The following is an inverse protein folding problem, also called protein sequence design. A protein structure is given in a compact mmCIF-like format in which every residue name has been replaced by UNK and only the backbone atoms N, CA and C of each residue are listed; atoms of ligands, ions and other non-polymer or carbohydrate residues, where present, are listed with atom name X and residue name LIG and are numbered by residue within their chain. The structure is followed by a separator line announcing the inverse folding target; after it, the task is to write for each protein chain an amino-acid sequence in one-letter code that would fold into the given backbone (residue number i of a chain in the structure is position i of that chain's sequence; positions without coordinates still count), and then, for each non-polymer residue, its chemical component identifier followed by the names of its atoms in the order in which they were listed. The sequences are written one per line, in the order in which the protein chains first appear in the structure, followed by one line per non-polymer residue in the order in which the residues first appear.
data_IF_560408334951
#
_entry.id   IF_560408334951
#
_cell.length_a   1.000
_cell.length_b   1.000
_cell.length_c   1.000
_cell.angle_alpha   90.00
_cell.angle_beta   90.00
_cell.angle_gamma   90.00
#
_symmetry.space_group_name_H-M   'P 1'
#
loop_
_entity.id
_entity.type
_entity.pdbx_description
1 polymer ?
#
# COMPACT_ATOMS: atom_id res chain seq x y z
N UNK A 1 -19.78 19.58 1.39
CA UNK A 1 -18.46 20.25 0.58
C UNK A 1 -17.71 20.83 1.58
N UNK A 2 -17.25 19.35 2.40
CA UNK A 2 -16.30 20.02 3.65
C UNK A 2 -14.64 20.06 3.01
N UNK A 3 -14.31 21.42 3.54
CA UNK A 3 -13.29 22.10 3.04
C UNK A 3 -12.04 21.16 3.41
N UNK A 4 -11.33 20.68 2.34
CA UNK A 4 -10.29 19.95 2.28
C UNK A 4 -9.22 20.60 3.09
N UNK A 5 -9.05 21.75 3.01
CA UNK A 5 -7.77 22.35 4.24
C UNK A 5 -7.81 22.64 5.54
N UNK A 6 -9.20 22.35 6.37
CA UNK A 6 -9.11 21.86 7.66
C UNK A 6 -8.48 20.71 8.08
N UNK A 7 -9.39 19.68 7.43
CA UNK A 7 -9.10 17.87 7.53
C UNK A 7 -7.21 17.66 7.25
N UNK A 8 -6.88 18.10 6.53
CA UNK A 8 -5.00 17.65 6.09
C UNK A 8 -4.32 17.86 7.52
N UNK A 9 -4.54 19.00 8.08
CA UNK A 9 -3.77 19.84 9.23
C UNK A 9 -4.31 18.82 10.64
N UNK A 10 -5.34 18.97 10.57
CA UNK A 10 -5.61 17.82 11.73
C UNK A 10 -5.11 16.22 12.03
N UNK A 11 -5.34 16.00 10.95
CA UNK A 11 -4.70 14.48 10.54
C UNK A 11 -3.31 14.54 10.89
N UNK A 12 -2.46 15.32 10.13
CA UNK A 12 -1.14 15.21 10.62
C UNK A 12 -0.96 15.43 12.14
N UNK A 13 -1.59 16.62 12.73
CA UNK A 13 -1.50 16.42 14.12
C UNK A 13 -1.39 15.54 15.16
N UNK A 14 -3.09 14.77 14.78
CA UNK A 14 -2.91 13.51 15.50
C UNK A 14 -1.80 12.64 15.57
N UNK A 15 -1.48 11.81 13.86
CA UNK A 15 -0.53 11.00 13.58
C UNK A 15 0.74 11.59 14.61
N UNK A 16 0.83 12.92 14.18
CA UNK A 16 2.16 13.34 15.16
C UNK A 16 1.89 13.30 16.45
N UNK A 17 0.87 12.84 17.52
CA UNK A 17 0.57 12.40 18.83
C UNK A 17 1.35 11.30 19.04
N UNK A 18 0.74 10.38 17.92
CA UNK A 18 1.04 9.12 17.97
C UNK A 18 2.59 8.53 17.62
N UNK A 19 3.46 9.61 17.48
CA UNK A 19 4.61 8.98 17.12
C UNK A 19 5.63 9.50 18.15
N UNK A 20 6.29 8.39 18.91
CA UNK A 20 7.67 8.82 19.98
C UNK A 20 8.70 9.03 19.38
N UNK A 21 8.95 10.30 19.53
CA UNK A 21 10.14 11.44 19.01
C UNK A 21 11.53 11.18 19.97
N UNK A 22 11.70 10.43 20.58
CA UNK A 22 12.62 10.33 21.71
C UNK A 22 13.91 9.40 20.57
N UNK A 23 14.90 10.87 21.14
CA UNK A 23 16.12 10.27 20.01
C UNK A 23 16.29 10.48 18.66
N UNK A 24 14.80 10.53 18.06
CA UNK A 24 15.07 11.25 17.12
C UNK A 24 14.22 12.25 16.01
N UNK A 25 14.05 13.48 17.02
CA UNK A 25 13.07 14.31 16.65
C UNK A 25 12.82 15.07 15.38
N UNK A 26 14.78 15.28 15.13
CA UNK A 26 15.12 15.95 14.34
C UNK A 26 14.96 15.23 12.76
N UNK A 27 14.73 13.70 12.73
CA UNK A 27 14.38 13.14 11.29
C UNK A 27 13.26 12.68 11.17
N UNK A 28 12.23 13.01 11.91
CA UNK A 28 10.94 13.00 12.16
C UNK A 28 10.25 14.22 11.55
N UNK A 29 11.05 15.62 11.93
CA UNK A 29 10.77 17.40 11.97
C UNK A 29 11.07 17.13 10.20
N UNK A 30 12.38 16.29 9.86
CA UNK A 30 12.89 16.58 8.24
C UNK A 30 11.60 15.65 7.55
N UNK A 31 11.37 14.69 7.82
CA UNK A 31 10.45 13.71 7.55
C UNK A 31 8.57 14.20 6.73
N UNK A 32 8.59 15.19 8.25
CA UNK A 32 7.02 16.30 8.56
C UNK A 32 6.78 17.17 7.14
N UNK A 33 8.22 17.65 7.05
CA UNK A 33 8.47 19.01 6.04
C UNK A 33 8.63 18.54 4.48
N UNK A 34 9.24 17.41 3.96
CA UNK A 34 9.25 16.53 3.12
C UNK A 34 8.09 15.76 2.83
N UNK A 35 7.38 15.54 3.84
CA UNK A 35 5.72 15.00 3.23
C UNK A 35 4.59 16.10 3.06
N UNK A 36 4.69 17.33 3.98
CA UNK A 36 4.14 18.37 3.74
C UNK A 36 4.37 18.87 1.93
N UNK A 37 5.22 19.22 1.77
CA UNK A 37 6.06 19.84 0.94
C UNK A 37 5.45 18.74 -0.42
N UNK A 38 5.67 17.65 0.04
CA UNK A 38 5.84 16.55 -1.22
C UNK A 38 3.83 15.77 -1.86
N UNK A 39 3.20 15.85 -0.73
CA UNK A 39 2.35 14.90 -0.55
C UNK A 39 1.37 15.68 -0.53
N UNK A 40 1.38 17.25 0.14
CA UNK A 40 0.25 17.88 0.49
C UNK A 40 0.36 19.16 -0.15
N UNK A 41 1.39 19.85 -1.34
CA UNK A 41 1.49 20.77 -1.79
C UNK A 41 1.99 20.72 -3.48
N UNK A 42 2.90 19.56 -3.85
CA UNK A 42 3.12 18.91 -4.96
C UNK A 42 1.85 18.07 -5.70
N UNK A 43 1.17 17.38 -4.92
CA UNK A 43 0.54 16.12 -5.06
C UNK A 43 -1.23 16.14 -4.49
N UNK A 44 -1.94 16.46 -5.11
CA UNK A 44 -2.95 16.74 -4.54
C UNK A 44 -3.73 15.38 -3.84
N UNK A 45 -4.63 15.51 -2.97
CA UNK A 45 -4.76 14.15 -1.98
C UNK A 45 -5.55 13.96 -2.77
N UNK A 46 -6.67 14.20 -3.79
CA UNK A 46 -7.39 13.21 -4.11
C UNK A 46 -6.69 12.27 -5.12
N UNK A 47 -5.17 12.29 -5.44
CA UNK A 47 -4.68 11.01 -6.27
C UNK A 47 -4.17 9.84 -5.24
N UNK A 48 -4.05 10.25 -3.99
CA UNK A 48 -3.72 9.41 -3.11
C UNK A 48 -4.34 9.10 -1.88
N UNK A 49 -5.72 9.85 -1.65
CA UNK A 49 -6.66 9.87 -0.44
C UNK A 49 -7.75 8.61 -0.63
N UNK A 50 -7.05 7.75 -0.55
CA UNK A 50 -8.11 6.05 -0.64
C UNK A 50 -9.63 6.30 0.90
N UNK A 51 -9.92 7.46 1.10
CA UNK A 51 -11.09 7.56 2.10
C UNK A 51 -12.46 7.23 1.39
N UNK A 52 -12.24 8.06 0.13
CA UNK A 52 -13.94 7.83 -1.15
C UNK A 52 -13.53 6.72 -1.31
N UNK A 53 -12.46 5.81 -1.60
CA UNK A 53 -13.05 4.03 -2.25
C UNK A 53 -13.46 3.11 -0.67
N UNK A 54 -12.56 3.62 0.60
CA UNK A 54 -13.40 2.95 1.66
C UNK A 54 -14.75 3.10 1.73
N UNK A 55 -15.43 4.58 1.72
CA UNK A 55 -17.06 4.92 1.97
C UNK A 55 -17.81 4.39 0.68
N UNK A 56 -16.58 4.40 -0.76
CA UNK A 56 -17.50 3.63 -1.81
C UNK A 56 -17.42 2.21 -1.21
N UNK A 57 -17.08 1.55 -0.40
CA UNK A 57 -17.35 0.24 0.16
C UNK A 57 -16.18 -0.61 -0.60
N UNK A 58 -15.23 -0.22 -1.48
CA UNK A 58 -14.29 -0.65 -2.33
C UNK A 58 -13.22 -1.56 -1.02
N UNK A 59 -13.12 -2.48 -1.18
CA UNK A 59 -11.96 -3.11 -0.15
C UNK A 59 -10.49 -2.99 -0.55
N UNK A 60 -10.27 -1.87 0.36
CA UNK A 60 -8.51 -2.01 0.24
C UNK A 60 -7.70 -2.55 1.07
N UNK A 61 -6.76 -3.37 -0.06
CA UNK A 61 -5.70 -4.20 0.72
C UNK A 61 -4.71 -3.41 0.92
N UNK A 62 -4.10 -3.13 1.92
CA UNK A 62 -2.70 -2.18 2.58
C UNK A 62 -1.94 -3.62 2.36
N UNK A 63 -1.08 -3.16 1.35
CA UNK A 63 0.54 -3.76 1.00
C UNK A 63 1.61 -2.71 0.92
N UNK A 64 1.81 -2.92 2.69
CA UNK A 64 3.21 -2.71 3.10
C UNK A 64 4.65 -3.62 2.08
N UNK A 65 4.67 -3.90 1.44
CA UNK A 65 5.01 -5.13 0.79
C UNK A 65 4.98 -4.70 -0.84
N UNK A 66 5.71 -3.66 -1.58
CA UNK A 66 5.18 -4.20 -3.15
C UNK A 66 4.99 -5.51 -3.99
N UNK A 67 3.72 -5.72 -3.97
CA UNK A 67 3.65 -6.86 -5.01
C UNK A 67 4.43 -7.02 -5.81
N UNK A 68 4.24 -6.36 -6.25
CA UNK A 68 5.28 -6.46 -8.03
C UNK A 68 6.65 -6.99 -7.77
N UNK A 69 7.70 -5.67 -6.80
CA UNK A 69 8.63 -6.29 -6.11
C UNK A 69 8.87 -7.65 -5.47
N UNK A 70 7.92 -8.07 -4.58
CA UNK A 70 7.82 -9.43 -4.46
C UNK A 70 8.09 -10.49 -5.48
N UNK A 71 7.05 -10.19 -6.45
CA UNK A 71 6.46 -11.10 -7.74
C UNK A 71 7.89 -11.08 -8.18
N UNK A 72 8.71 -10.20 -8.92
CA UNK A 72 9.80 -10.08 -9.07
C UNK A 72 10.87 -10.64 -8.71
N UNK A 73 11.08 -10.75 -7.61
CA UNK A 73 12.14 -11.33 -6.77
C UNK A 73 11.74 -13.29 -6.90
N UNK A 74 10.36 -13.37 -6.31
CA UNK A 74 9.93 -14.89 -6.68
C UNK A 74 10.04 -15.68 -7.77
N UNK A 75 9.80 -15.17 -8.72
CA UNK A 75 9.68 -15.23 -10.32
C UNK A 75 11.10 -15.13 -10.79
N UNK A 76 12.08 -14.17 -9.99
CA UNK A 76 13.61 -14.58 -10.68
C UNK A 76 14.44 -15.47 -9.69
N UNK A 77 13.62 -15.90 -8.37
CA UNK A 77 14.06 -17.29 -8.14
C UNK A 77 14.29 -18.39 -8.91
N UNK A 78 13.06 -18.30 -10.24
CA UNK A 78 12.78 -19.36 -10.42
C UNK A 78 13.86 -19.67 -11.80
N UNK A 79 14.91 -19.22 -11.58
CA UNK A 79 15.84 -19.37 -12.82
C UNK A 79 17.04 -18.84 -12.04
N UNK A 80 17.01 -18.99 -10.78
CA UNK A 80 18.38 -19.74 -9.90
C UNK A 80 18.79 -18.05 -10.03
N UNK A 81 19.44 -17.99 -8.50
CA UNK A 81 19.86 -16.57 -8.28
C UNK A 81 21.16 -15.92 -9.15
N UNK A 82 20.93 -14.64 -9.63
CA UNK A 82 21.91 -14.36 -10.44
C UNK A 82 22.30 -15.19 -11.80
N UNK A 83 21.42 -15.92 -11.96
CA UNK A 83 21.41 -16.48 -13.54
C UNK A 83 20.80 -15.18 -14.25
N UNK A 84 21.48 -15.15 -15.59
CA UNK A 84 20.61 -14.41 -16.62
C UNK A 84 20.13 -15.67 -17.72
N UNK A 85 18.99 -15.96 -17.74
CA UNK A 85 18.53 -17.20 -18.45
C UNK A 85 18.62 -16.77 -20.22
N UNK A 86 18.37 -17.86 -20.38
CA UNK A 86 18.22 -17.81 -22.05
C UNK A 86 17.03 -17.23 -22.33
N UNK A 87 16.68 -16.58 -23.44
CA UNK A 87 15.48 -16.44 -23.75
C UNK A 87 14.43 -17.40 -24.21
N UNK A 88 15.07 -18.71 -24.47
CA UNK A 88 14.03 -20.15 -24.01
C UNK A 88 13.58 -20.48 -22.97
N UNK A 89 14.65 -20.39 -22.13
CA UNK A 89 14.29 -20.91 -20.77
C UNK A 89 13.52 -19.56 -19.88
N UNK A 90 13.34 -18.21 -20.19
CA UNK A 90 12.46 -17.09 -19.62
C UNK A 90 11.15 -17.72 -20.31
N UNK A 91 11.30 -17.93 -21.67
CA UNK A 91 9.45 -18.44 -21.72
C UNK A 91 9.41 -19.61 -21.23
N UNK A 92 9.64 -20.54 -21.39
CA UNK A 92 9.07 -21.90 -20.50
C UNK A 92 8.75 -21.41 -19.25
N UNK A 93 10.05 -21.05 -18.29
CA UNK A 93 9.03 -20.56 -16.87
C UNK A 93 8.17 -19.36 -16.84
N UNK A 94 8.29 -18.38 -17.47
CA UNK A 94 7.15 -17.47 -17.87
C UNK A 94 5.83 -18.11 -18.05
N UNK A 95 5.77 -19.03 -19.17
CA UNK A 95 4.63 -19.70 -19.64
C UNK A 95 4.22 -20.68 -18.99
N UNK A 96 4.84 -21.67 -17.90
CA UNK A 96 4.68 -22.54 -16.90
C UNK A 96 4.07 -21.54 -15.81
N UNK A 97 4.33 -20.33 -15.48
CA UNK A 97 4.05 -19.19 -14.19
C UNK A 97 2.54 -18.60 -14.45
N UNK A 98 2.47 -18.16 -15.86
CA UNK A 98 0.89 -18.04 -16.28
C UNK A 98 -0.03 -18.95 -16.47
N UNK A 99 0.20 -20.43 -16.56
CA UNK A 99 -0.69 -21.51 -16.57
C UNK A 99 -1.03 -22.05 -14.73
N UNK A 100 -0.07 -21.93 -13.99
CA UNK A 100 -0.27 -21.80 -12.55
C UNK A 100 -1.22 -21.02 -12.17
N UNK A 101 -1.08 -19.63 -12.30
CA UNK A 101 -1.65 -18.65 -12.24
C UNK A 101 -3.20 -19.16 -12.66
N UNK A 102 -3.83 -19.52 -14.07
CA UNK A 102 -5.15 -19.78 -14.38
C UNK A 102 -5.82 -20.69 -13.57
N UNK A 103 -4.58 -22.09 -13.13
CA UNK A 103 -4.69 -23.08 -12.55
C UNK A 103 -5.58 -22.67 -11.41
N UNK A 104 -4.67 -21.83 -10.57
CA UNK A 104 -4.97 -21.02 -8.88
C UNK A 104 -6.33 -20.63 -8.85
N UNK A 105 -6.68 -19.28 -10.04
CA UNK A 105 -7.91 -18.90 -9.87
C UNK A 105 -9.27 -19.69 -10.45
N UNK A 106 -8.93 -20.69 -11.00
CA UNK A 106 -9.93 -21.89 -11.46
C UNK A 106 -10.30 -22.31 -10.18
N UNK A 107 -8.99 -23.03 -9.56
CA UNK A 107 -9.49 -24.14 -8.48
C UNK A 107 -10.25 -22.99 -7.02
N UNK A 108 -9.89 -22.01 -7.08
CA UNK A 108 -10.58 -21.05 -6.13
C UNK A 108 -11.71 -21.08 -6.76
N UNK A 109 -11.87 -20.59 -7.90
CA UNK A 109 -13.77 -20.73 -8.36
C UNK A 109 -14.42 -21.91 -7.91
N UNK A 110 -13.89 -23.32 -8.42
CA UNK A 110 -14.06 -23.67 -7.91
C UNK A 110 -14.01 -24.72 -7.09
N UNK A 111 -13.60 -23.87 -5.41
CA UNK A 111 -13.62 -23.79 -3.77
C UNK A 111 -12.73 -25.27 -4.07
N UNK A 112 -12.13 -25.91 -4.52
CA UNK A 112 -10.50 -26.40 -4.52
C UNK A 112 -9.78 -26.15 -3.80
N UNK A 113 -9.13 -24.91 -4.05
CA UNK A 113 -8.74 -24.11 -3.14
C UNK A 113 -9.05 -22.75 -2.34
N UNK A 114 -9.05 -22.01 -1.42
CA UNK A 114 -9.48 -21.24 -0.36
C UNK A 114 -8.36 -19.50 -0.96
N UNK A 115 -9.00 -18.86 -1.60
CA UNK A 115 -8.51 -17.35 -1.71
C UNK A 115 -7.73 -16.97 -0.45
N UNK A 116 -6.36 -16.57 -1.08
CA UNK A 116 -5.70 -15.31 0.23
C UNK A 116 -6.47 -15.03 1.12
N UNK A 117 -6.09 -15.23 2.26
CA UNK A 117 -6.69 -14.29 3.09
C UNK A 117 -6.05 -13.31 3.64
N UNK A 118 -6.30 -12.02 2.67
CA UNK A 118 -5.86 -10.52 3.17
C UNK A 118 -6.03 -9.88 4.73
N UNK A 119 -5.36 -9.50 5.04
CA UNK A 119 -5.17 -8.33 6.05
C UNK A 119 -6.54 -7.70 5.93
N UNK A 120 -7.64 -7.13 7.08
CA UNK A 120 -8.45 -6.40 6.76
C UNK A 120 -8.11 -5.10 6.86
N UNK A 121 -8.43 -3.75 6.23
CA UNK A 121 -8.18 -2.47 5.88
C UNK A 121 -8.14 -2.14 7.22
N UNK A 122 -7.23 -1.69 7.95
CA UNK A 122 -7.29 -0.76 9.01
C UNK A 122 -8.08 0.61 8.98
N UNK A 123 -9.14 0.82 9.67
CA UNK A 123 -9.72 2.09 9.53
C UNK A 123 -9.65 3.10 10.57
N UNK A 124 -8.77 4.03 10.13
CA UNK A 124 -8.14 4.99 11.08
C UNK A 124 -9.06 5.94 11.21
N UNK A 125 -9.98 6.40 12.55
CA UNK A 125 -10.59 7.25 12.31
C UNK A 125 -9.52 8.32 13.44
N UNK A 126 -9.88 9.72 12.86
CA UNK A 126 -9.02 10.79 13.37
C UNK A 126 -10.25 11.52 14.75
N UNK A 127 -9.92 11.37 16.01
CA UNK A 127 -10.30 11.55 17.51
C UNK A 127 -11.08 12.94 17.22
N UNK A 128 -12.31 13.08 18.35
CA UNK A 128 -12.77 14.34 17.51
C UNK A 128 -12.01 15.39 18.70
N UNK A 129 -11.31 15.40 18.98
CA UNK A 129 -10.73 16.22 19.93
C UNK A 129 -9.37 17.05 18.87
N UNK A 130 -9.80 16.47 17.66
CA UNK A 130 -8.51 16.64 16.71
C UNK A 130 -9.44 17.39 15.67
N UNK A 131 -10.65 17.16 15.58
CA UNK A 131 -11.38 17.97 14.62
C UNK A 131 -12.30 19.54 15.09
N UNK A 132 -12.34 19.42 16.12
CA UNK A 132 -13.02 20.66 17.17
C UNK A 132 -11.99 21.35 17.60
N UNK A 133 -11.15 22.08 17.25
CA UNK A 133 -10.25 23.56 17.41
C UNK A 133 -10.77 23.87 16.65
N UNK A 134 -11.27 24.85 16.83
CA UNK A 134 -11.53 26.52 16.21
C UNK A 134 -9.54 27.35 16.14
#
# INVERSE_FOLDING_TARGET
MLDQGLTRDQGIRYVRSLINKEGSKGKWDQFWRYFRKTWMGRFDSSLWNVNSMMVGGIDITNRTNNPFEKYNRDFGEKFGRGAHPSLLAFMEIAKAEALGYMNRIQDIKLVIQTAPRHAEAVITQVPDDYTNLM
#
